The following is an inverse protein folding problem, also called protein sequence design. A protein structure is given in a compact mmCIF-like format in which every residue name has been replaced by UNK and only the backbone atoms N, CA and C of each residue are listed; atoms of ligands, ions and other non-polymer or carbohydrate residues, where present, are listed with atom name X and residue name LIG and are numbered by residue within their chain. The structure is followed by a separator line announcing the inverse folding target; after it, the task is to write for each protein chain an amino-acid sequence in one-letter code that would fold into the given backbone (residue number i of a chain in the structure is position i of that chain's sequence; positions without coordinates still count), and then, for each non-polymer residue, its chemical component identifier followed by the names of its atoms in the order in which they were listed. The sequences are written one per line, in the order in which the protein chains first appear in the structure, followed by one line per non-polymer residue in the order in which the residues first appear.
data_IF_350217172571
#
_entry.id   IF_350217172571
#
_cell.length_a   1.000
_cell.length_b   1.000
_cell.length_c   1.000
_cell.angle_alpha   90.00
_cell.angle_beta   90.00
_cell.angle_gamma   90.00
#
_symmetry.space_group_name_H-M   'P 1'
#
loop_
_entity.id
_entity.type
_entity.pdbx_description
1 polymer ?
#
# COMPACT_ATOMS: atom_id res chain seq x y z
N UNK A 1 2.76 -21.14 3.92
CA UNK A 1 1.29 -20.16 3.53
C UNK A 1 1.06 -19.10 4.22
N UNK A 2 0.80 -18.98 5.24
CA UNK A 2 0.58 -17.61 6.28
C UNK A 2 2.00 -17.07 6.59
N UNK A 3 2.96 -17.51 6.45
CA UNK A 3 4.51 -16.74 6.69
C UNK A 3 4.45 -16.07 5.48
N UNK A 4 4.37 -16.25 4.41
CA UNK A 4 4.47 -15.73 3.19
C UNK A 4 3.62 -14.51 3.12
N UNK A 5 2.37 -14.64 3.58
CA UNK A 5 1.05 -13.52 3.76
C UNK A 5 1.73 -12.34 4.44
N UNK A 6 1.95 -13.16 6.14
CA UNK A 6 3.06 -11.62 7.14
C UNK A 6 3.88 -11.16 6.40
N UNK A 7 5.06 -12.05 5.54
CA UNK A 7 5.93 -10.81 5.19
C UNK A 7 5.39 -10.37 3.77
N UNK A 8 4.36 -10.34 3.44
CA UNK A 8 3.78 -9.57 2.37
C UNK A 8 3.03 -8.21 2.87
N UNK A 9 2.00 -8.32 4.13
CA UNK A 9 2.05 -7.37 4.80
C UNK A 9 3.02 -6.47 5.38
N UNK A 10 3.54 -7.01 5.80
CA UNK A 10 5.21 -6.09 6.34
C UNK A 10 5.82 -5.15 5.42
N UNK A 11 5.86 -5.60 4.29
CA UNK A 11 6.58 -4.74 3.08
C UNK A 11 5.74 -4.12 2.88
N UNK A 12 3.99 -4.11 2.94
CA UNK A 12 3.24 -3.44 2.20
C UNK A 12 2.87 -2.21 3.22
N UNK A 13 2.77 -2.33 4.70
CA UNK A 13 3.16 -1.54 5.57
C UNK A 13 4.11 -0.81 5.60
N UNK A 14 5.35 -1.22 5.54
CA UNK A 14 6.58 -0.62 5.98
C UNK A 14 6.47 0.66 4.69
N UNK A 15 6.02 0.32 3.34
CA UNK A 15 5.51 1.20 2.18
C UNK A 15 4.52 2.29 2.72
N UNK A 16 3.40 1.94 3.36
CA UNK A 16 2.72 2.95 4.23
C UNK A 16 3.37 4.01 5.03
N UNK A 17 4.30 3.46 5.87
CA UNK A 17 4.89 3.83 7.32
C UNK A 17 5.78 5.21 6.41
N UNK A 18 6.28 4.57 5.34
CA UNK A 18 7.88 5.44 5.02
C UNK A 18 6.86 6.69 3.58
N UNK A 19 5.94 6.55 3.66
CA UNK A 19 4.78 7.67 3.10
C UNK A 19 4.39 8.33 3.57
N UNK A 20 3.63 7.82 4.77
CA UNK A 20 2.67 8.69 5.94
C UNK A 20 4.24 9.47 6.59
N UNK A 21 5.08 8.65 7.08
CA UNK A 21 6.64 9.76 7.31
C UNK A 21 7.04 10.67 6.36
N UNK A 22 6.91 10.44 5.11
CA UNK A 22 7.30 11.71 4.34
C UNK A 22 6.26 12.85 4.26
N UNK A 23 4.80 12.68 4.26
CA UNK A 23 3.78 13.50 4.61
C UNK A 23 4.11 14.23 5.56
N UNK A 24 4.32 13.24 7.09
CA UNK A 24 4.83 14.24 8.45
C UNK A 24 5.76 15.24 8.13
N UNK A 25 6.96 14.88 7.58
CA UNK A 25 8.18 15.86 7.65
C UNK A 25 7.25 16.91 6.50
N UNK A 26 6.14 17.06 5.36
CA UNK A 26 6.25 17.85 4.66
C UNK A 26 4.83 18.68 5.22
N UNK A 27 4.66 18.32 6.41
CA UNK A 27 2.91 18.94 6.89
C UNK A 27 1.93 19.14 6.43
N UNK A 28 2.11 17.83 5.41
CA UNK A 28 1.16 17.37 4.47
C UNK A 28 -0.52 16.56 5.19
N UNK A 29 -1.86 16.85 5.28
CA UNK A 29 -2.89 15.77 5.53
C UNK A 29 -2.71 14.91 4.73
N UNK A 30 -2.81 13.27 5.69
CA UNK A 30 -2.13 12.33 4.85
C UNK A 30 -3.93 11.73 4.72
N UNK A 31 -4.52 11.37 4.05
CA UNK A 31 -6.18 10.50 3.59
C UNK A 31 -5.34 9.10 3.77
N UNK A 32 -6.07 8.77 5.57
CA UNK A 32 -5.94 7.51 5.41
C UNK A 32 -6.79 6.72 4.72
N UNK A 33 -7.98 6.89 4.39
CA UNK A 33 -9.27 6.14 3.84
C UNK A 33 -8.23 5.01 2.34
N UNK A 34 -7.82 6.64 1.75
CA UNK A 34 -7.43 5.97 0.43
C UNK A 34 -6.15 5.04 0.51
N UNK A 35 -5.34 5.52 1.71
CA UNK A 35 -4.16 4.69 1.61
C UNK A 35 -3.70 3.16 2.07
N UNK A 36 -5.30 3.19 2.97
CA UNK A 36 -5.84 1.85 3.82
C UNK A 36 -6.23 0.88 2.51
N UNK A 37 -6.68 1.96 1.37
CA UNK A 37 -7.70 0.69 0.44
C UNK A 37 -6.41 0.44 -0.91
N UNK A 38 -5.79 1.26 -1.18
CA UNK A 38 -4.38 1.19 -1.95
C UNK A 38 -3.69 -0.30 -1.51
N UNK A 39 -3.05 -0.11 -0.05
CA UNK A 39 -3.04 -1.01 0.90
C UNK A 39 -3.32 -2.58 0.54
N UNK A 40 -4.73 -2.40 0.84
CA UNK A 40 -5.57 -3.59 0.95
C UNK A 40 -5.72 -4.44 -0.58
N UNK A 41 -5.53 -3.46 -1.59
CA UNK A 41 -5.74 -3.82 -2.78
C UNK A 41 -4.21 -4.48 -3.66
N UNK A 42 -3.54 -4.07 -3.12
CA UNK A 42 -2.01 -4.01 -3.36
C UNK A 42 -1.37 -5.62 -2.58
N UNK A 43 -2.11 -6.05 -1.45
CA UNK A 43 -1.60 -7.26 -0.54
C UNK A 43 -2.74 -8.14 -1.53
N UNK A 44 -4.06 -7.88 -1.93
CA UNK A 44 -5.10 -9.00 -2.85
C UNK A 44 -4.56 -9.20 -4.20
N UNK A 45 -4.06 -8.18 -4.56
CA UNK A 45 -3.14 -8.55 -5.55
C UNK A 45 -1.81 -9.50 -5.94
N UNK A 46 -0.94 -9.08 -4.66
CA UNK A 46 0.48 -9.90 -4.85
C UNK A 46 0.67 -11.26 -4.10
N UNK A 47 -1.27 -11.59 -3.42
CA UNK A 47 -1.47 -12.67 -2.61
C UNK A 47 -2.03 -13.51 -3.74
N UNK A 48 -3.15 -13.40 -4.40
CA UNK A 48 -4.09 -13.91 -5.62
C UNK A 48 -3.63 -14.24 -6.91
N UNK A 49 -3.38 -13.31 -7.42
CA UNK A 49 -3.05 -12.63 -8.33
C UNK A 49 -1.37 -12.94 -8.60
N UNK A 50 -0.78 -13.26 -8.04
CA UNK A 50 0.93 -12.43 -7.78
C UNK A 50 1.60 -11.53 -8.83
N UNK A 51 0.50 -10.25 -8.88
CA UNK A 51 0.72 -9.17 -9.27
C UNK A 51 1.05 -7.64 -8.47
N UNK A 52 1.64 -7.23 -8.90
CA UNK A 52 2.56 -5.99 -8.21
C UNK A 52 1.57 -4.71 -8.85
N UNK A 53 0.65 -4.73 -7.90
CA UNK A 53 -0.12 -3.08 -8.74
C UNK A 53 0.55 -2.07 -8.15
N UNK A 54 1.62 -2.27 -7.18
CA UNK A 54 2.38 -0.95 -6.61
C UNK A 54 1.86 0.94 -6.39
N UNK A 55 -0.01 0.60 -6.41
CA UNK A 55 -0.71 1.24 -5.87
C UNK A 55 -0.19 2.61 -5.14
N UNK A 56 0.61 1.91 -4.20
CA UNK A 56 1.44 3.05 -3.25
C UNK A 56 2.04 3.84 -4.00
N UNK A 57 2.72 3.35 -4.63
CA UNK A 57 4.05 4.65 -5.36
C UNK A 57 3.18 5.44 -6.60
N UNK A 58 2.47 4.34 -7.31
CA UNK A 58 2.04 4.77 -8.67
C UNK A 58 0.46 5.01 -8.39
N UNK A 59 0.55 6.38 -9.04
CA UNK A 59 -1.26 6.62 -8.82
C UNK A 59 -2.19 6.09 -10.34
N UNK A 60 -1.65 4.86 -10.23
CA UNK A 60 -2.84 4.48 -11.36
C UNK A 60 -3.89 4.73 -10.91
N UNK A 61 -4.52 5.86 -11.60
CA UNK A 61 -5.64 6.67 -11.74
C UNK A 61 -6.71 5.41 -11.30
N UNK A 62 -7.50 5.08 -10.63
CA UNK A 62 -8.67 3.78 -10.54
C UNK A 62 -9.64 4.69 -11.01
N UNK A 63 -9.78 3.77 -12.45
CA UNK A 63 -11.09 4.18 -13.15
C UNK A 63 -12.10 4.23 -12.15
N UNK A 64 -13.00 4.71 -12.26
CA UNK A 64 -14.39 4.42 -11.38
C UNK A 64 -15.21 3.92 -12.60
#
# INVERSE_FOLDING_TARGET
YVEAMIGLFAQASDRLCQKLDAAAQDGEDAEMESLFSRLTLDIIGKAVFNYDFDSLTNDTGIVE
#
